data_IF_919522798421
#
_entry.id   IF_919522798421
#
_cell.length_a   1.000
_cell.length_b   1.000
_cell.length_c   1.000
_cell.angle_alpha   90.00
_cell.angle_beta   90.00
_cell.angle_gamma   90.00
#
_symmetry.space_group_name_H-M   'P 1'
#
loop_
_entity.id
_entity.type
_entity.pdbx_description
1 polymer ?
#
# COMPACT_ATOMS: atom_id res chain seq x y z
N UNK A 1 11.92 10.93 17.43
CA UNK A 1 11.89 10.34 16.50
C UNK A 1 10.87 10.44 15.48
N UNK A 2 10.84 11.55 13.87
CA UNK A 2 9.94 11.92 13.16
C UNK A 2 8.54 11.14 13.36
N UNK A 3 7.71 11.07 13.96
CA UNK A 3 6.28 10.81 13.85
C UNK A 3 5.79 10.55 12.43
N UNK A 4 5.87 9.76 11.32
CA UNK A 4 5.14 9.89 10.28
C UNK A 4 3.87 9.61 10.36
N UNK A 5 3.69 11.34 9.49
CA UNK A 5 2.26 11.22 9.77
C UNK A 5 0.69 10.81 8.82
N UNK A 6 -0.08 9.93 9.67
CA UNK A 6 -0.65 9.09 9.05
C UNK A 6 -1.86 9.64 8.34
N UNK A 7 -2.21 9.86 7.28
CA UNK A 7 -3.76 10.20 6.55
C UNK A 7 -4.60 9.62 6.82
N UNK A 8 -4.36 8.15 6.56
CA UNK A 8 -5.67 7.46 6.72
C UNK A 8 -5.19 6.24 7.17
N UNK A 9 -6.31 5.23 7.13
CA UNK A 9 -6.11 3.72 7.41
C UNK A 9 -6.96 3.50 7.37
N UNK A 10 -7.32 2.41 6.29
CA UNK A 10 -8.56 1.16 6.14
C UNK A 10 -8.30 -0.09 6.85
N UNK A 11 -9.12 -0.51 6.30
CA UNK A 11 -9.01 -2.21 6.68
C UNK A 11 -7.69 -3.24 6.43
N UNK A 12 -7.26 -3.21 5.01
CA UNK A 12 -5.95 -3.86 4.67
C UNK A 12 -4.82 -2.75 4.81
N UNK A 13 -4.91 -1.23 4.49
CA UNK A 13 -3.78 -0.47 4.55
C UNK A 13 -3.94 0.66 5.08
N UNK A 14 -2.52 1.06 5.36
CA UNK A 14 -2.55 2.59 5.84
C UNK A 14 -1.56 3.37 4.79
N UNK A 15 -2.61 4.70 4.75
CA UNK A 15 -1.50 5.87 4.23
C UNK A 15 -0.85 7.18 4.90
N UNK A 16 0.51 7.32 4.89
CA UNK A 16 1.46 7.84 5.18
C UNK A 16 1.73 9.45 4.23
N UNK A 17 2.02 10.34 5.21
CA UNK A 17 2.37 11.08 3.96
C UNK A 17 3.79 10.74 3.33
N UNK A 18 3.75 11.32 1.90
CA UNK A 18 5.30 10.80 1.33
C UNK A 18 6.20 11.66 1.69
N UNK A 19 7.55 11.31 0.84
CA UNK A 19 8.71 12.74 1.20
C UNK A 19 8.24 13.98 0.10
N UNK A 20 7.72 13.88 -0.72
CA UNK A 20 7.66 14.77 -1.83
C UNK A 20 6.14 15.16 -1.92
N UNK A 21 5.89 16.46 -2.13
CA UNK A 21 4.16 16.69 -2.34
C UNK A 21 3.51 15.82 -3.88
N UNK A 22 2.40 15.66 -3.16
CA UNK A 22 1.65 14.02 -4.39
C UNK A 22 2.02 13.26 -4.22
N UNK A 23 2.89 12.55 -3.21
CA UNK A 23 3.35 11.19 -2.90
C UNK A 23 2.78 10.98 -1.64
N UNK A 24 2.50 9.83 -1.38
CA UNK A 24 2.37 8.83 -0.43
C UNK A 24 2.94 7.38 -0.42
N UNK A 25 2.91 7.06 1.32
CA UNK A 25 3.46 5.55 1.81
C UNK A 25 2.28 5.24 2.28
N UNK A 26 2.20 4.17 1.26
CA UNK A 26 1.60 3.23 1.33
C UNK A 26 2.17 1.90 2.19
N UNK A 27 1.74 2.00 3.33
CA UNK A 27 1.73 0.52 4.30
C UNK A 27 0.66 -0.88 4.16
N UNK A 28 1.53 -1.95 3.63
CA UNK A 28 -0.05 -3.59 3.82
C UNK A 28 0.41 -4.16 5.30
N UNK A 29 -0.49 -3.86 5.74
CA UNK A 29 -1.29 -4.83 7.17
C UNK A 29 -1.30 -6.12 6.65
N UNK A 30 -1.18 -7.04 8.01
CA UNK A 30 -1.79 -8.48 7.97
C UNK A 30 -2.84 -9.02 8.44
N UNK A 31 -3.89 -7.81 8.47
CA UNK A 31 -5.34 -7.25 8.95
C UNK A 31 -6.22 -8.30 7.29
N UNK A 32 -6.59 -9.65 7.79
CA UNK A 32 -7.59 -10.12 6.96
C UNK A 32 -9.17 -9.59 7.34
N UNK A 33 -9.95 -8.81 6.66
CA UNK A 33 -11.14 -9.09 6.79
C UNK A 33 -12.35 -9.34 5.75
N UNK A 34 -13.04 -10.42 6.08
CA UNK A 34 -13.99 -11.10 5.16
C UNK A 34 -15.52 -10.41 5.46
N UNK A 35 -16.62 -10.92 4.85
CA UNK A 35 -18.17 -10.58 5.51
C UNK A 35 -18.41 -8.76 6.12
N UNK A 36 -17.70 -7.66 5.40
CA UNK A 36 -18.68 -6.60 5.77
C UNK A 36 -17.36 -6.27 6.85
N UNK A 37 -15.64 -6.91 7.27
CA UNK A 37 -15.53 -7.10 8.56
C UNK A 37 -16.20 -7.47 9.81
N UNK A 38 -17.16 -8.41 9.53
CA UNK A 38 -17.69 -9.55 10.46
C UNK A 38 -16.82 -10.43 11.10
N UNK A 39 -15.62 -10.64 9.99
CA UNK A 39 -14.52 -11.19 10.25
C UNK A 39 -13.83 -10.58 10.06
N UNK A 40 -12.51 -11.07 11.15
CA UNK A 40 -10.83 -10.12 10.97
C UNK A 40 -9.98 -11.47 11.65
N UNK A 41 -8.87 -11.39 10.80
CA UNK A 41 -7.97 -12.27 11.63
C UNK A 41 -6.81 -11.44 10.93
N UNK A 42 -5.54 -12.00 11.65
CA UNK A 42 -4.33 -11.64 11.75
C UNK A 42 -3.63 -12.09 10.86
N UNK A 43 -3.07 -12.79 9.39
CA UNK A 43 -2.62 -13.58 8.46
C UNK A 43 -1.15 -13.41 8.77
N UNK A 44 -0.28 -13.80 9.28
CA UNK A 44 1.10 -13.26 9.45
C UNK A 44 2.23 -13.06 7.82
N UNK A 45 2.66 -12.25 7.55
CA UNK A 45 3.64 -12.65 6.63
C UNK A 45 2.30 -11.97 5.32
N UNK A 46 0.76 -11.56 5.06
CA UNK A 46 0.05 -11.60 4.38
C UNK A 46 0.73 -9.56 3.57
N UNK A 47 0.73 -8.78 4.40
CA UNK A 47 1.34 -7.60 4.07
C UNK A 47 2.11 -7.69 3.49
N UNK A 48 3.15 -8.61 3.72
CA UNK A 48 4.48 -8.66 2.88
C UNK A 48 4.40 -9.25 1.79
N UNK A 49 3.71 -10.53 1.50
CA UNK A 49 2.96 -10.97 0.11
C UNK A 49 2.17 -9.81 -0.47
N UNK A 50 1.46 -9.30 -0.02
CA UNK A 50 0.62 -8.64 -0.95
C UNK A 50 1.16 -7.25 -2.24
N UNK A 51 2.16 -6.55 -0.99
CA UNK A 51 3.28 -5.83 -1.35
C UNK A 51 3.67 -6.19 -2.78
N UNK A 52 4.34 -7.01 -2.24
CA UNK A 52 5.05 -7.80 -3.87
C UNK A 52 4.83 -8.14 -4.84
N UNK A 53 3.23 -8.80 -4.47
CA UNK A 53 2.43 -9.40 -5.17
C UNK A 53 1.73 -7.27 -6.24
N UNK A 54 1.49 -6.69 -5.83
CA UNK A 54 0.96 -5.48 -5.98
C UNK A 54 2.09 -4.88 -6.92
N UNK A 55 3.67 -5.00 -6.40
CA UNK A 55 4.38 -4.37 -6.66
C UNK A 55 4.56 -5.23 -8.39
N UNK A 56 4.62 -6.13 -8.52
CA UNK A 56 4.93 -7.31 -9.96
C UNK A 56 4.14 -6.71 -10.43
N UNK A 57 2.85 -6.54 -10.11
CA UNK A 57 1.74 -6.23 -11.63
C UNK A 57 1.27 -4.97 -11.69
N UNK A 58 1.92 -3.75 -10.43
CA UNK A 58 2.14 -2.64 -11.22
C UNK A 58 3.43 -2.24 -12.29
N UNK A 59 4.16 -3.14 -12.07
CA UNK A 59 5.69 -3.10 -12.76
C UNK A 59 5.14 -3.69 -14.19
N UNK A 60 4.55 -4.65 -14.06
CA UNK A 60 3.78 -5.15 -15.41
C UNK A 60 2.77 -4.27 -16.41
N UNK A 61 2.10 -3.66 -15.84
CA UNK A 61 0.91 -2.55 -16.13
C UNK A 61 1.91 -1.59 -16.66
N UNK A 62 2.93 -1.01 -15.83
CA UNK A 62 4.13 -0.03 -16.79
C UNK A 62 4.40 0.04 -17.57
N UNK A 63 4.79 -1.58 -18.10
CA UNK A 63 5.30 -1.96 -18.98
C UNK A 63 4.58 -2.00 -20.21
N UNK A 64 3.05 -2.29 -20.34
CA UNK A 64 2.56 -2.17 -21.13
C UNK A 64 2.12 -1.13 -21.40
N UNK A 65 2.69 0.36 -20.92
CA UNK A 65 1.96 1.77 -20.56
C UNK A 65 0.58 1.83 -20.37
N UNK A 66 0.23 1.17 -19.25
CA UNK A 66 -1.00 1.51 -18.57
C UNK A 66 -0.42 2.15 -17.22
N UNK A 67 -1.03 3.71 -17.28
CA UNK A 67 -1.02 4.14 -16.41
C UNK A 67 -0.85 3.93 -14.64
N UNK A 68 -0.29 4.24 -13.79
CA UNK A 68 -0.56 3.33 -12.39
C UNK A 68 -0.26 4.79 -11.38
N UNK A 69 -0.32 4.49 -10.29
CA UNK A 69 0.02 5.38 -8.97
C UNK A 69 1.09 4.89 -8.38
N UNK A 70 1.78 3.83 -8.93
CA UNK A 70 2.85 3.10 -8.32
C UNK A 70 4.31 4.14 -9.04
N UNK A 71 5.04 4.21 -8.24
CA UNK A 71 6.36 4.64 -8.18
C UNK A 71 7.45 3.59 -7.93
N UNK A 72 7.52 3.52 -6.25
CA UNK A 72 8.36 1.91 -6.00
C UNK A 72 8.27 1.53 -4.80
N UNK A 73 8.76 0.11 -4.63
CA UNK A 73 8.81 -0.08 -3.32
C UNK A 73 9.88 0.07 -2.50
N UNK A 74 9.22 0.39 -1.05
CA UNK A 74 10.56 1.29 -0.33
C UNK A 74 11.15 0.35 1.18
N UNK A 75 10.35 -0.63 1.26
CA UNK A 75 10.15 -2.09 2.04
C UNK A 75 9.82 -3.25 2.28
N UNK A 76 9.45 -4.58 2.91
CA UNK A 76 8.85 -5.48 2.67
C UNK A 76 7.66 -5.13 2.93
N UNK A 77 6.84 -3.98 2.99
CA UNK A 77 5.62 -3.63 3.73
C UNK A 77 5.19 -1.85 3.10
N UNK A 78 6.17 -1.61 2.62
CA UNK A 78 6.05 -0.35 1.90
C UNK A 78 6.34 0.21 0.81
N UNK A 79 5.41 1.02 -0.02
CA UNK A 79 5.58 1.48 -1.29
C UNK A 79 5.51 2.50 -1.36
N UNK A 80 6.08 3.83 -2.14
CA UNK A 80 5.78 4.70 -2.52
C UNK A 80 4.81 4.89 -3.19
N UNK A 81 3.52 5.71 -3.63
CA UNK A 81 2.68 6.06 -4.53
C UNK A 81 2.15 7.42 -5.37
N UNK A 82 1.69 7.41 -5.87
CA UNK A 82 1.43 9.00 -6.48
C UNK A 82 -0.12 9.04 -5.63
N UNK A 83 -0.29 10.63 -5.20
CA UNK A 83 -1.42 10.68 -4.41
C UNK A 83 -2.54 10.62 -5.81
N UNK A 84 -4.08 9.97 -5.57
CA UNK A 84 -4.60 10.17 -6.36
C UNK A 84 -6.32 10.66 -5.60
N UNK A 85 -7.33 10.72 -5.85
CA UNK A 85 -8.66 11.02 -5.35
C UNK A 85 -9.45 9.69 -6.17
N UNK A 86 -10.19 9.00 -4.85
CA UNK A 86 -10.46 7.62 -4.97
C UNK A 86 -12.53 8.16 -5.25
#
# INVERSE_FOLDING_TARGET
MNRRRRIYEGKAKVLYEGPEPGTLIQHFKDDATAFNAKKHELIDGKGVLNNRICEFVYQNLNQIGVPTHFIRRLNMREQLIREVEI
#
